data_IF_284917257753
#
_entry.id   IF_284917257753
#
_cell.length_a   1.000
_cell.length_b   1.000
_cell.length_c   1.000
_cell.angle_alpha   90.00
_cell.angle_beta   90.00
_cell.angle_gamma   90.00
#
_symmetry.space_group_name_H-M   'P 1'
#
loop_
_entity.id
_entity.type
_entity.pdbx_description
1 polymer ?
#
# COMPACT_ATOMS: atom_id res chain seq x y z
N UNK A 1 27.31 44.77 17.02
CA UNK A 1 26.13 44.14 15.94
C UNK A 1 25.19 45.01 16.15
N UNK A 2 25.57 45.31 14.85
CA UNK A 2 24.12 46.56 14.34
C UNK A 2 23.09 45.50 14.18
N UNK A 3 21.92 46.22 14.38
CA UNK A 3 21.00 45.26 13.94
C UNK A 3 20.51 44.63 12.39
N UNK A 4 20.84 45.54 11.58
CA UNK A 4 21.60 45.41 10.23
C UNK A 4 21.81 43.76 9.76
N UNK A 5 23.07 43.79 10.44
CA UNK A 5 24.14 42.54 10.81
C UNK A 5 23.48 41.20 11.60
N UNK A 6 22.69 41.43 12.15
CA UNK A 6 21.47 40.33 12.81
C UNK A 6 20.86 39.55 11.91
N UNK A 7 19.68 41.06 11.64
CA UNK A 7 18.68 40.62 9.96
C UNK A 7 19.39 39.83 9.26
N UNK A 8 20.54 40.00 8.90
CA UNK A 8 21.72 39.68 7.52
C UNK A 8 21.66 38.24 8.22
N UNK A 9 22.48 37.93 9.59
CA UNK A 9 23.08 36.62 9.74
C UNK A 9 21.37 35.91 9.90
N UNK A 10 20.08 36.33 10.77
CA UNK A 10 19.12 35.41 10.26
C UNK A 10 18.49 35.07 8.88
N UNK A 11 18.66 35.83 8.00
CA UNK A 11 18.29 36.00 6.80
C UNK A 11 19.26 34.97 5.95
N UNK A 12 20.64 35.06 6.04
CA UNK A 12 21.47 33.90 6.04
C UNK A 12 21.33 32.95 6.84
N UNK A 13 20.88 32.53 8.19
CA UNK A 13 20.64 30.98 8.38
C UNK A 13 19.14 30.82 7.81
N UNK A 14 18.24 31.70 7.70
CA UNK A 14 16.99 30.85 6.93
C UNK A 14 17.15 30.42 5.43
N UNK A 15 18.32 31.31 4.60
CA UNK A 15 18.83 31.03 3.31
C UNK A 15 19.45 30.27 3.18
N UNK A 16 20.65 29.83 4.18
CA UNK A 16 21.41 28.92 3.70
C UNK A 16 21.39 27.72 5.01
N UNK A 17 20.71 27.69 6.13
CA UNK A 17 20.06 26.33 7.28
C UNK A 17 18.54 26.12 7.13
N UNK A 18 18.14 26.75 6.97
CA UNK A 18 16.25 26.40 6.92
C UNK A 18 16.27 25.77 4.86
N UNK A 19 16.17 24.21 4.89
CA UNK A 19 16.07 23.84 3.84
C UNK A 19 15.15 24.53 2.70
N UNK A 20 14.35 25.41 3.31
CA UNK A 20 13.51 26.45 1.87
C UNK A 20 14.33 26.60 0.68
N UNK A 21 15.38 27.31 0.60
CA UNK A 21 16.00 27.29 -0.82
C UNK A 21 16.13 26.16 -1.48
N UNK A 22 16.23 25.05 -0.89
CA UNK A 22 16.51 23.38 -1.52
C UNK A 22 15.37 22.83 -2.21
N UNK A 23 14.12 23.40 -1.73
CA UNK A 23 12.64 22.85 -1.43
C UNK A 23 12.67 22.52 -3.32
N UNK A 24 12.59 21.34 -3.52
CA UNK A 24 12.26 21.11 -5.45
C UNK A 24 10.47 21.44 -5.13
N UNK A 25 10.29 21.53 -6.02
CA UNK A 25 8.15 21.56 -6.58
C UNK A 25 7.87 20.21 -6.49
N UNK A 26 8.45 19.04 -6.51
CA UNK A 26 8.42 17.50 -6.14
C UNK A 26 8.48 17.64 -4.67
N UNK A 27 8.88 17.95 -3.74
CA UNK A 27 9.18 17.46 -2.66
C UNK A 27 7.71 18.32 -2.01
N UNK A 28 7.45 19.76 -2.27
CA UNK A 28 6.19 20.38 -2.10
C UNK A 28 5.43 19.62 -2.35
N UNK A 29 4.81 18.86 -3.70
CA UNK A 29 3.93 17.94 -4.20
C UNK A 29 3.75 16.83 -3.20
N UNK A 30 4.63 16.13 -3.03
CA UNK A 30 4.72 14.69 -2.43
C UNK A 30 3.80 14.61 -0.73
N UNK A 31 4.75 16.38 -0.05
CA UNK A 31 4.20 16.56 1.32
C UNK A 31 2.75 16.62 1.47
N UNK A 32 2.07 17.55 0.15
CA UNK A 32 0.76 17.65 0.31
C UNK A 32 0.00 16.35 0.27
N UNK A 33 0.53 15.60 -0.73
CA UNK A 33 -0.15 14.39 -0.72
C UNK A 33 0.01 13.47 0.67
N UNK A 34 1.15 13.77 1.55
CA UNK A 34 1.14 13.26 2.54
C UNK A 34 0.47 13.48 3.53
N UNK A 35 -0.02 15.00 3.26
CA UNK A 35 -1.27 15.56 4.63
C UNK A 35 -2.50 14.67 4.10
N UNK A 36 -2.55 14.77 3.09
CA UNK A 36 -3.88 14.01 2.25
C UNK A 36 -4.28 12.43 2.92
N UNK A 37 -2.96 12.05 2.94
CA UNK A 37 -3.02 10.47 3.01
C UNK A 37 -3.27 10.58 4.78
N UNK A 38 -2.97 10.89 5.23
CA UNK A 38 -2.51 11.62 6.71
C UNK A 38 -4.00 12.02 7.37
N UNK A 39 -4.92 12.90 6.62
CA UNK A 39 -6.54 13.15 6.45
C UNK A 39 -7.26 12.61 6.08
N UNK A 40 -6.92 11.28 5.34
CA UNK A 40 -8.07 9.87 5.36
C UNK A 40 -8.08 8.88 6.26
N UNK A 41 -6.58 9.12 6.67
CA UNK A 41 -6.87 7.86 7.93
C UNK A 41 -7.22 8.25 9.36
N UNK A 42 -6.94 9.53 9.11
CA UNK A 42 -7.14 10.16 10.84
C UNK A 42 -8.52 10.46 11.03
N UNK A 43 -8.91 11.57 9.82
CA UNK A 43 -10.43 12.05 9.68
C UNK A 43 -11.43 11.34 9.17
N UNK A 44 -11.22 10.66 8.28
CA UNK A 44 -12.21 9.15 7.33
C UNK A 44 -11.66 7.93 7.82
N UNK A 45 -11.00 7.75 8.70
CA UNK A 45 -11.01 6.61 9.26
C UNK A 45 -10.91 4.92 8.52
N UNK A 46 -10.24 5.77 7.12
CA UNK A 46 -9.86 4.86 6.26
C UNK A 46 -8.67 4.12 6.80
N UNK A 47 -8.17 2.84 6.84
CA UNK A 47 -7.24 2.17 7.16
C UNK A 47 -6.42 2.22 8.16
N UNK A 48 -6.57 3.46 9.20
CA UNK A 48 -5.60 4.43 9.85
C UNK A 48 -4.05 3.40 10.23
N UNK A 49 -3.93 2.11 10.29
CA UNK A 49 -3.33 1.06 10.51
C UNK A 49 -2.23 1.30 9.83
N UNK A 50 -2.56 1.09 8.36
CA UNK A 50 -1.67 1.20 7.38
C UNK A 50 -1.13 2.69 7.01
N UNK A 51 -2.29 3.57 6.61
CA UNK A 51 -2.45 4.66 6.02
C UNK A 51 -1.43 5.55 6.58
N UNK A 52 -2.00 5.96 8.12
CA UNK A 52 -1.11 6.67 8.94
C UNK A 52 0.18 6.01 9.06
N UNK A 53 1.27 5.04 9.12
CA UNK A 53 2.76 4.87 8.88
C UNK A 53 2.93 5.50 7.46
N UNK A 54 2.06 4.84 6.63
CA UNK A 54 2.41 5.42 5.00
C UNK A 54 2.73 7.09 5.13
N UNK A 55 1.44 7.83 5.50
CA UNK A 55 1.17 9.17 5.31
C UNK A 55 3.16 9.41 5.62
N UNK A 56 2.92 9.20 7.23
CA UNK A 56 4.29 9.84 7.92
C UNK A 56 5.14 9.75 7.27
N UNK A 57 5.40 8.24 6.77
CA UNK A 57 6.56 7.92 6.00
C UNK A 57 6.95 8.75 4.49
N UNK A 58 5.83 9.08 3.99
CA UNK A 58 6.11 10.37 3.00
C UNK A 58 6.30 11.42 3.34
N UNK A 59 5.87 11.56 4.36
CA UNK A 59 6.63 13.38 4.76
C UNK A 59 7.58 13.13 5.32
N UNK A 60 8.45 12.40 6.00
CA UNK A 60 9.58 12.11 6.73
C UNK A 60 10.65 11.97 5.19
N UNK A 61 10.16 11.31 4.04
CA UNK A 61 11.18 10.66 2.96
C UNK A 61 11.34 12.27 2.18
N UNK A 62 10.28 12.98 2.17
CA UNK A 62 9.96 14.48 1.50
C UNK A 62 10.64 16.02 2.28
N UNK A 63 11.47 15.63 3.76
CA UNK A 63 11.86 16.60 4.19
C UNK A 63 13.35 17.19 3.33
N UNK A 64 13.09 18.25 3.36
CA UNK A 64 14.50 18.81 2.52
C UNK A 64 15.61 19.45 3.63
N UNK A 65 16.33 18.92 3.12
CA UNK A 65 18.28 18.77 3.42
C UNK A 65 17.96 17.67 4.70
N UNK A 66 17.08 16.84 5.21
CA UNK A 66 16.81 15.73 5.71
C UNK A 66 17.31 14.21 4.45
N UNK A 67 18.22 14.22 4.28
CA UNK A 67 18.81 12.38 3.80
C UNK A 67 17.98 10.95 3.38
N UNK A 68 16.62 11.07 4.53
CA UNK A 68 17.06 9.30 5.06
C UNK A 68 16.28 8.51 4.75
N UNK A 69 16.40 9.04 3.03
CA UNK A 69 16.54 7.59 2.16
C UNK A 69 17.75 7.55 1.51
N UNK A 70 18.98 8.28 1.81
CA UNK A 70 19.98 7.90 1.11
C UNK A 70 21.03 7.41 1.45
N UNK A 71 22.21 8.09 1.52
CA UNK A 71 23.44 7.28 2.27
C UNK A 71 23.98 8.25 2.63
N UNK A 72 24.62 7.69 4.24
CA UNK A 72 25.76 8.92 4.71
C UNK A 72 26.85 9.02 3.99
N UNK A 73 27.77 10.30 4.45
CA UNK A 73 28.86 10.49 3.77
C UNK A 73 29.70 9.37 4.38
N UNK A 74 29.67 8.32 5.19
CA UNK A 74 30.11 7.19 5.33
C UNK A 74 30.06 5.92 4.64
N UNK A 75 28.93 5.97 3.64
CA UNK A 75 28.24 4.65 2.93
C UNK A 75 27.36 3.94 3.77
N UNK A 76 27.19 4.44 4.75
CA UNK A 76 25.84 3.87 5.95
C UNK A 76 24.88 4.23 5.30
N UNK A 77 23.42 2.70 4.89
CA UNK A 77 22.38 3.30 4.86
C UNK A 77 21.72 4.54 5.74
N UNK A 78 21.13 5.78 5.84
CA UNK A 78 20.25 6.02 6.48
C UNK A 78 18.99 5.48 7.25
N UNK A 79 18.57 5.72 8.35
CA UNK A 79 17.15 5.37 8.59
C UNK A 79 16.23 4.69 8.19
N UNK A 80 15.57 5.17 7.18
CA UNK A 80 14.58 4.64 6.34
C UNK A 80 15.28 3.69 5.51
N UNK A 81 16.31 3.81 4.73
CA UNK A 81 17.12 3.37 3.86
C UNK A 81 17.25 1.50 4.45
N UNK A 82 17.47 2.24 5.65
CA UNK A 82 18.16 0.72 6.36
C UNK A 82 16.76 -0.32 6.36
N UNK A 83 15.67 0.31 7.40
CA UNK A 83 14.55 -0.34 6.73
C UNK A 83 14.07 -0.98 5.96
N UNK A 84 14.19 0.08 4.51
CA UNK A 84 13.70 -0.67 3.16
C UNK A 84 14.57 -1.79 2.87
N UNK A 85 16.06 -1.91 3.12
CA UNK A 85 16.84 -2.57 2.68
C UNK A 85 16.65 -3.96 3.70
N UNK A 86 16.89 -3.97 4.70
CA UNK A 86 16.84 -4.91 5.58
C UNK A 86 15.07 -5.55 5.73
N UNK A 87 14.54 -4.96 5.55
CA UNK A 87 12.81 -5.01 5.95
C UNK A 87 11.94 -5.51 4.72
N UNK A 88 12.13 -4.69 3.38
CA UNK A 88 11.51 -5.25 2.36
C UNK A 88 12.41 -5.64 1.47
N UNK A 89 13.58 -5.50 1.52
CA UNK A 89 14.57 -5.54 0.15
C UNK A 89 15.20 -7.15 0.70
N UNK A 90 14.82 -7.90 1.87
CA UNK A 90 15.54 -9.01 2.38
C UNK A 90 14.02 -9.86 2.55
N UNK A 91 12.90 -9.37 2.34
CA UNK A 91 11.49 -9.96 2.35
C UNK A 91 11.12 -10.28 3.93
N UNK A 92 12.06 -9.94 4.75
CA UNK A 92 11.17 -10.57 6.31
C UNK A 92 10.22 -9.85 6.56
N UNK A 93 9.84 -8.46 6.13
CA UNK A 93 8.33 -7.69 6.40
C UNK A 93 7.38 -8.69 5.80
N UNK A 94 7.49 -8.75 4.27
CA UNK A 94 6.33 -9.18 3.51
C UNK A 94 6.46 -10.89 4.53
N UNK A 95 7.21 -11.38 4.62
CA UNK A 95 7.11 -13.07 4.93
C UNK A 95 6.05 -13.01 6.13
N UNK A 96 6.69 -12.04 7.19
CA UNK A 96 5.93 -11.64 8.50
C UNK A 96 4.94 -11.95 8.27
N UNK A 97 4.26 -10.81 7.64
CA UNK A 97 3.15 -9.97 7.67
C UNK A 97 2.06 -11.21 6.92
N UNK A 98 2.88 -12.24 6.14
CA UNK A 98 1.99 -13.51 5.33
C UNK A 98 1.87 -14.71 6.28
N UNK A 99 2.99 -14.53 7.58
CA UNK A 99 2.93 -15.19 8.19
C UNK A 99 1.69 -15.31 9.61
N UNK A 100 1.49 -13.81 9.60
CA UNK A 100 0.64 -13.08 10.66
C UNK A 100 -0.98 -13.78 9.81
N UNK A 101 -0.89 -13.20 8.63
CA UNK A 101 -2.57 -13.01 7.98
C UNK A 101 -2.74 -14.57 8.09
N UNK A 102 -1.52 -15.38 7.68
CA UNK A 102 -1.77 -16.98 7.86
C UNK A 102 -2.46 -17.56 9.13
N UNK A 103 -1.18 -16.91 9.77
CA UNK A 103 -2.15 -17.48 11.69
C UNK A 103 -3.61 -17.15 12.27
N UNK A 104 -3.60 -15.50 11.35
CA UNK A 104 -5.13 -15.03 11.81
C UNK A 104 -6.36 -15.70 10.68
N UNK A 105 -5.97 -16.78 9.92
CA UNK A 105 -7.16 -16.66 9.09
C UNK A 105 -7.66 -18.09 9.17
N UNK A 106 -9.11 -17.88 9.53
CA UNK A 106 -9.84 -19.19 10.22
C UNK A 106 -10.19 -19.79 8.67
N UNK A 107 -10.11 -21.23 8.56
CA UNK A 107 -10.06 -22.25 7.54
C UNK A 107 -11.25 -22.72 7.53
N UNK A 108 -11.90 -22.96 8.70
CA UNK A 108 -13.28 -23.33 9.05
C UNK A 108 -14.43 -23.38 7.88
N UNK A 109 -14.29 -22.30 7.83
CA UNK A 109 -15.27 -21.98 7.14
C UNK A 109 -14.84 -22.36 5.06
N UNK A 110 -13.54 -22.50 4.53
CA UNK A 110 -13.34 -23.15 3.68
C UNK A 110 -13.40 -24.69 3.58
N UNK A 111 -13.16 -25.47 4.80
CA UNK A 111 -12.92 -26.39 4.54
C UNK A 111 -14.45 -27.16 4.64
N UNK A 112 -15.13 -26.68 5.53
CA UNK A 112 -16.66 -27.06 5.78
C UNK A 112 -17.45 -27.12 4.29
N UNK A 113 -17.04 -26.03 3.38
CA UNK A 113 -17.83 -26.24 2.20
C UNK A 113 -16.64 -25.21 1.17
N UNK A 114 -16.13 -25.98 0.61
CA UNK A 114 -15.23 -26.06 -0.04
C UNK A 114 -15.61 -25.77 -1.57
N UNK A 115 -16.43 -25.65 -2.56
CA UNK A 115 -17.23 -25.15 -3.56
C UNK A 115 -16.85 -23.22 -2.97
N UNK A 116 -16.15 -22.75 -1.74
CA UNK A 116 -16.55 -21.37 -1.95
C UNK A 116 -14.57 -21.29 -2.39
N UNK A 117 -13.79 -22.33 -2.59
CA UNK A 117 -12.57 -22.36 -3.63
C UNK A 117 -12.59 -21.77 -4.66
N UNK A 118 -13.63 -22.20 -5.56
CA UNK A 118 -13.69 -22.13 -6.31
C UNK A 118 -14.46 -20.48 -6.93
N UNK A 119 -15.21 -19.57 -5.76
CA UNK A 119 -15.39 -18.27 -5.69
C UNK A 119 -14.54 -17.69 -5.53
N UNK A 120 -13.13 -18.01 -5.04
CA UNK A 120 -11.75 -17.04 -4.71
C UNK A 120 -11.03 -17.21 -5.84
N UNK A 121 -11.60 -18.80 -6.59
CA UNK A 121 -10.58 -18.67 -7.96
C UNK A 121 -11.13 -17.61 -8.71
N UNK A 122 -12.35 -17.67 -9.04
CA UNK A 122 -13.01 -16.32 -10.06
C UNK A 122 -12.36 -14.97 -9.46
N UNK A 123 -11.97 -14.69 -8.01
CA UNK A 123 -11.43 -13.21 -7.98
C UNK A 123 -10.13 -13.16 -8.63
N UNK A 124 -9.52 -14.17 -8.93
CA UNK A 124 -8.11 -14.47 -9.59
C UNK A 124 -8.82 -13.61 -11.29
N UNK A 125 -9.74 -13.66 -11.64
CA UNK A 125 -9.61 -13.20 -13.27
C UNK A 125 -9.58 -11.68 -12.90
N UNK A 126 -10.15 -10.75 -11.91
CA UNK A 126 -10.02 -9.50 -11.30
C UNK A 126 -8.33 -9.35 -12.27
N UNK A 127 -7.66 -10.45 -11.50
CA UNK A 127 -6.04 -9.75 -11.71
C UNK A 127 -5.63 -9.76 -13.12
N UNK A 128 -6.21 -11.37 -13.83
CA UNK A 128 -6.15 -11.22 -15.37
C UNK A 128 -6.67 -10.35 -16.24
N UNK A 129 -7.81 -9.54 -15.99
CA UNK A 129 -8.54 -8.66 -16.40
C UNK A 129 -7.54 -7.53 -16.33
N UNK A 130 -6.82 -7.28 -15.42
CA UNK A 130 -6.42 -5.73 -15.12
C UNK A 130 -5.11 -5.96 -15.83
N UNK A 131 -4.07 -7.51 -15.49
CA UNK A 131 -2.92 -7.41 -16.25
C UNK A 131 -3.35 -7.63 -17.96
N UNK A 132 -3.64 -8.08 -18.67
CA UNK A 132 -4.75 -7.57 -20.21
C UNK A 132 -5.04 -6.32 -20.28
N UNK A 133 -5.51 -6.00 -19.77
CA UNK A 133 -5.85 -3.96 -19.69
C UNK A 133 -4.76 -3.43 -19.94
N UNK A 134 -3.98 -3.28 -18.68
CA UNK A 134 -2.63 -2.94 -18.57
C UNK A 134 -1.88 -2.93 -19.92
N UNK A 135 -1.42 -4.10 -19.91
CA UNK A 135 -0.88 -4.40 -21.47
C UNK A 135 -1.63 -3.84 -22.85
N UNK A 136 -2.19 -3.83 -22.92
CA UNK A 136 -3.48 -2.93 -24.06
C UNK A 136 -2.84 -1.87 -23.87
N UNK A 137 -2.94 -1.04 -22.80
CA UNK A 137 -2.52 0.76 -22.76
C UNK A 137 -0.99 0.74 -22.67
N UNK A 138 0.00 -0.19 -23.10
CA UNK A 138 1.07 -0.23 -23.79
C UNK A 138 2.29 -0.18 -21.96
N UNK A 139 1.61 -0.97 -21.11
CA UNK A 139 2.72 -0.93 -20.33
C UNK A 139 3.43 -2.54 -20.79
N UNK A 140 5.02 -1.94 -20.12
CA UNK A 140 5.96 -3.47 -19.93
C UNK A 140 5.24 -4.98 -19.13
N UNK A 141 5.59 -6.01 -19.44
CA UNK A 141 5.22 -7.05 -18.65
C UNK A 141 5.40 -7.25 -16.72
N UNK A 142 6.40 -6.36 -16.55
CA UNK A 142 6.48 -6.64 -15.17
C UNK A 142 5.82 -5.35 -14.80
N UNK A 143 5.39 -3.90 -15.12
CA UNK A 143 4.71 -3.27 -14.91
C UNK A 143 3.14 -3.51 -14.81
N UNK A 144 2.65 -4.14 -15.90
CA UNK A 144 1.54 -4.80 -15.71
C UNK A 144 0.77 -5.64 -15.13
N UNK A 145 2.12 -6.87 -14.99
CA UNK A 145 2.13 -7.59 -13.48
C UNK A 145 1.90 -7.39 -11.95
N UNK A 146 2.74 -5.93 -11.70
CA UNK A 146 2.53 -4.97 -10.91
C UNK A 146 0.90 -4.18 -10.53
N UNK A 147 0.94 -4.02 -11.93
CA UNK A 147 -0.84 -3.00 -11.74
C UNK A 147 -1.32 -4.58 -11.29
N UNK A 148 -1.61 -5.54 -12.59
CA UNK A 148 -2.32 -6.46 -12.03
C UNK A 148 -2.89 -7.27 -10.72
N UNK A 149 -2.22 -7.23 -9.86
CA UNK A 149 -2.08 -7.65 -8.27
C UNK A 149 -2.57 -7.20 -7.91
N UNK A 150 -3.24 -5.59 -7.98
CA UNK A 150 -3.61 -5.17 -7.39
C UNK A 150 -5.54 -5.32 -7.72
N UNK A 151 -5.64 -6.13 -8.96
CA UNK A 151 -6.88 -6.61 -9.47
C UNK A 151 -7.41 -7.85 -8.23
N UNK A 152 -6.33 -8.40 -7.64
CA UNK A 152 -6.62 -8.93 -6.72
C UNK A 152 -6.78 -9.08 -5.11
N UNK A 153 -6.85 -7.71 -4.95
CA UNK A 153 -7.42 -7.57 -3.46
C UNK A 153 -6.28 -7.77 -2.06
N UNK A 154 -5.45 -8.60 -2.75
CA UNK A 154 -4.27 -8.61 -1.87
C UNK A 154 -3.36 -8.00 -1.25
N UNK A 155 -3.21 -6.57 0.22
CA UNK A 155 -2.45 -5.95 0.26
C UNK A 155 -1.19 -6.19 0.35
N UNK A 156 -1.09 -7.66 1.17
CA UNK A 156 0.43 -7.73 1.14
C UNK A 156 1.29 -8.36 0.28
N UNK A 157 0.44 -9.14 -0.77
CA UNK A 157 1.04 -9.67 -1.67
C UNK A 157 1.14 -8.54 -3.08
N UNK A 158 0.41 -7.69 -2.90
CA UNK A 158 0.58 -6.36 -4.01
C UNK A 158 2.08 -5.71 -3.94
N UNK A 159 2.04 -5.28 -2.22
CA UNK A 159 3.49 -4.70 -2.09
C UNK A 159 4.80 -5.49 -2.19
N UNK A 160 4.39 -6.59 -2.18
CA UNK A 160 6.19 -7.72 -2.70
C UNK A 160 6.19 -7.95 -3.93
N UNK A 161 4.86 -8.25 -4.42
CA UNK A 161 5.39 -7.95 -6.04
C UNK A 161 5.76 -7.39 -6.26
N UNK A 162 5.11 -6.06 -6.22
CA UNK A 162 5.41 -4.78 -6.63
C UNK A 162 7.28 -4.38 -6.29
N UNK A 163 7.74 -4.83 -5.37
CA UNK A 163 9.19 -4.51 -4.65
C UNK A 163 9.97 -5.42 -5.71
N UNK A 164 9.51 -6.77 -5.91
CA UNK A 164 10.14 -7.55 -6.83
C UNK A 164 10.36 -7.50 -8.20
N UNK A 165 9.08 -6.95 -9.05
CA UNK A 165 9.11 -6.98 -10.45
C UNK A 165 9.09 -5.79 -10.97
N UNK A 166 8.53 -4.55 -10.21
CA UNK A 166 8.82 -2.98 -10.75
C UNK A 166 10.21 -2.78 -10.69
N UNK A 167 10.79 -2.02 -11.54
CA UNK A 167 11.34 -0.61 -12.11
C UNK A 167 11.06 0.52 -11.47
N UNK A 168 11.49 1.52 -10.51
CA UNK A 168 10.82 2.83 -9.99
C UNK A 168 9.82 3.29 -10.95
N UNK A 169 8.64 3.23 -9.90
CA UNK A 169 8.92 3.53 -8.61
C UNK A 169 7.75 2.31 -8.33
N UNK A 170 8.08 1.59 -6.64
CA UNK A 170 7.30 0.89 -6.46
C UNK A 170 6.19 1.03 -5.58
N UNK A 171 6.82 2.69 -4.85
CA UNK A 171 5.87 3.34 -3.79
C UNK A 171 4.59 3.87 -4.29
N UNK A 172 4.59 4.16 -5.54
CA UNK A 172 3.03 4.64 -6.30
C UNK A 172 2.29 3.46 -6.65
N UNK A 173 2.70 2.22 -6.89
CA UNK A 173 1.63 0.78 -7.21
C UNK A 173 1.29 0.36 -5.89
N UNK A 174 2.15 0.64 -4.67
CA UNK A 174 1.71 0.13 -3.35
C UNK A 174 0.61 0.90 -2.57
N UNK A 175 1.24 2.53 -2.66
CA UNK A 175 0.59 3.17 -2.23
C UNK A 175 -1.28 3.32 -3.23
N UNK A 176 -1.01 3.20 -4.39
CA UNK A 176 -2.62 2.46 -4.69
C UNK A 176 -2.92 1.38 -4.82
N UNK A 177 -2.28 0.48 -4.37
CA UNK A 177 -3.31 -0.61 -3.65
C UNK A 177 -4.16 -0.23 -2.68
N UNK A 178 -3.09 0.02 -1.36
CA UNK A 178 -3.68 0.49 -0.15
C UNK A 178 -4.91 1.59 -0.11
N UNK A 179 -5.02 2.59 -0.93
CA UNK A 179 -5.72 3.50 -1.29
C UNK A 179 -6.90 2.75 -1.72
N UNK A 180 -6.94 1.98 -2.86
CA UNK A 180 -8.19 0.98 -3.33
C UNK A 180 -8.83 0.23 -2.51
N UNK A 181 -7.93 -0.49 -2.07
CA UNK A 181 -8.95 -1.23 -0.64
C UNK A 181 -9.15 -0.44 0.42
N UNK A 182 -8.65 0.83 0.96
CA UNK A 182 -8.72 1.36 1.86
C UNK A 182 -10.04 2.28 1.68
N UNK A 183 -10.16 2.64 0.59
CA UNK A 183 -11.33 3.45 0.01
C UNK A 183 -13.21 2.21 0.21
N UNK A 184 -12.91 1.20 0.92
CA UNK A 184 -13.96 -0.01 0.61
C UNK A 184 -15.00 0.31 -0.50
N UNK A 185 -15.80 -0.43 -0.21
CA UNK A 185 -16.81 -0.66 -1.42
C UNK A 185 -18.21 1.02 -1.18
N UNK A 186 -17.29 2.21 -1.17
CA UNK A 186 -18.62 3.42 -0.85
C UNK A 186 -19.79 3.30 -1.37
N UNK A 187 -20.25 2.18 -2.31
CA UNK A 187 -21.16 1.71 -3.19
C UNK A 187 -20.93 0.28 -3.61
N UNK A 188 -22.21 -0.20 -3.42
CA UNK A 188 -22.19 -1.66 -4.07
C UNK A 188 -21.83 -1.57 -5.26
N UNK A 189 -20.69 -2.75 -5.92
CA UNK A 189 -20.38 -2.17 -7.11
C UNK A 189 -21.22 -2.29 -8.34
N UNK A 190 -21.22 -1.22 -9.00
CA UNK A 190 -22.21 -0.81 -10.18
C UNK A 190 -22.76 -2.30 -11.05
N UNK A 191 -21.81 -3.36 -10.93
CA UNK A 191 -21.58 -4.69 -11.43
C UNK A 191 -22.38 -5.55 -10.77
N UNK A 192 -22.61 -5.61 -9.51
CA UNK A 192 -23.43 -6.42 -8.48
C UNK A 192 -24.77 -6.05 -8.64
N UNK A 193 -25.23 -4.72 -8.91
CA UNK A 193 -26.76 -4.22 -9.33
C UNK A 193 -27.58 -5.07 -10.42
N UNK A 194 -26.37 -5.32 -11.63
CA UNK A 194 -27.12 -6.08 -12.83
C UNK A 194 -27.33 -7.50 -12.93
N UNK A 195 -25.93 -7.96 -11.62
CA UNK A 195 -25.77 -9.22 -11.62
C UNK A 195 -26.61 -9.77 -10.59
N UNK A 196 -27.26 -9.41 -9.66
CA UNK A 196 -28.47 -9.85 -8.78
C UNK A 196 -29.45 -9.64 -9.27
N UNK A 197 -30.50 -10.47 -9.33
CA UNK A 197 -32.26 -10.22 -9.45
C UNK A 197 -32.68 -9.55 -8.17
N UNK A 198 -33.77 -8.59 -8.42
CA UNK A 198 -34.19 -7.65 -7.40
C UNK A 198 -34.61 -8.83 -6.36
N UNK A 199 -35.38 -9.91 -6.75
CA UNK A 199 -35.75 -10.57 -5.61
C UNK A 199 -34.98 -11.90 -5.69
N UNK A 200 -33.63 -11.95 -5.34
CA UNK A 200 -33.34 -13.09 -4.35
C UNK A 200 -34.35 -14.25 -3.95
N UNK A 201 -34.25 -15.53 -4.10
CA UNK A 201 -35.03 -16.52 -3.45
C UNK A 201 -34.19 -16.45 -1.86
N UNK A 202 -34.78 -16.76 -1.08
CA UNK A 202 -33.86 -16.67 0.26
C UNK A 202 -33.39 -18.50 0.24
N UNK A 203 -31.56 -17.71 0.23
CA UNK A 203 -30.76 -18.56 0.43
C UNK A 203 -30.76 -19.08 1.64
N UNK A 204 -31.20 -20.86 2.56
CA UNK A 204 -31.08 -21.51 2.94
C UNK A 204 -29.29 -21.56 3.47
N UNK A 205 -29.10 -20.58 4.12
CA UNK A 205 -27.37 -21.35 4.32
C UNK A 205 -27.28 -22.18 5.48
N UNK A 206 -26.96 -23.62 4.73
CA UNK A 206 -26.91 -24.89 5.79
C UNK A 206 -25.86 -24.43 6.81
N UNK A 207 -26.17 -24.84 7.58
CA UNK A 207 -25.22 -24.61 8.89
C UNK A 207 -23.88 -25.02 8.53
N UNK A 208 -22.66 -25.02 8.80
CA UNK A 208 -21.64 -25.35 8.36
C UNK A 208 -21.61 -26.48 9.36
N UNK A 209 -20.57 -27.76 8.02
CA UNK A 209 -20.80 -29.16 8.35
C UNK A 209 -20.01 -28.85 9.85
N UNK A 210 -20.01 -29.33 10.80
CA UNK A 210 -18.88 -29.89 12.20
C UNK A 210 -17.75 -29.97 11.83
N UNK A 211 -16.37 -29.51 11.78
CA UNK A 211 -14.70 -29.43 11.50
C UNK A 211 -14.62 -30.68 11.93
N UNK A 212 -14.78 -32.02 11.87
CA UNK A 212 -14.39 -32.92 11.85
C UNK A 212 -13.12 -32.79 12.16
N UNK A 213 -12.08 -32.51 13.34
CA UNK A 213 -10.39 -32.90 13.81
C UNK A 213 -10.75 -34.67 13.47
N UNK A 214 -9.64 -34.87 12.40
CA UNK A 214 -7.95 -34.48 12.84
C UNK A 214 -7.13 -33.55 11.54
N UNK A 215 -6.87 -32.16 11.68
CA UNK A 215 -6.10 -31.62 10.57
C UNK A 215 -5.82 -30.34 11.19
N UNK A 216 -5.73 -30.22 12.65
CA UNK A 216 -5.15 -29.31 13.35
C UNK A 216 -4.19 -29.66 14.10
N UNK A 217 -2.88 -29.90 13.96
CA UNK A 217 -1.43 -30.12 14.31
C UNK A 217 -0.38 -29.50 13.64
#
# INVERSE_FOLDING_TARGET
>A
MTWDQVLELIKNILLTQTGMPNLTVGQVVMILVSFFFLYLAVAKEYEPLLLVPIGFGIFLTNFPLAPLMGFTEHGNPELIRAFYKYGIEWEIIPCLIFLGLGAMTDFGPLIANPKTLIVGAGAQLGVFITYCGTLFFGFTLKEAASVGIIGGAARPTTNFLTAKLAPPPPGAHALAAHFYTALGPPVPPPLHRPMTPPHPPPIKKRPLRPASAPGKT
#
